data_IF_011505172362
#
_entry.id   IF_011505172362
#
_cell.length_a   1.000
_cell.length_b   1.000
_cell.length_c   1.000
_cell.angle_alpha   90.00
_cell.angle_beta   90.00
_cell.angle_gamma   90.00
#
_symmetry.space_group_name_H-M   'P 1'
#
loop_
_entity.id
_entity.type
_entity.pdbx_description
1 polymer ?
#
# COMPACT_ATOMS: atom_id res chain seq x y z
N UNK A 1 14.42 24.55 -30.27
CA UNK A 1 13.57 23.44 -28.98
C UNK A 1 14.49 22.20 -28.37
N UNK A 2 15.59 22.80 -27.80
CA UNK A 2 16.36 21.53 -26.90
C UNK A 2 15.46 20.99 -26.00
N UNK A 3 15.28 20.14 -26.61
CA UNK A 3 14.52 18.93 -25.33
C UNK A 3 15.45 18.40 -24.32
N UNK A 4 15.04 19.52 -23.25
CA UNK A 4 15.71 19.02 -21.85
C UNK A 4 15.48 16.92 -21.85
N UNK A 5 17.18 16.36 -22.31
CA UNK A 5 16.40 15.21 -22.19
C UNK A 5 17.18 14.65 -19.95
N UNK A 6 15.93 15.30 -19.32
CA UNK A 6 15.88 14.84 -17.86
C UNK A 6 16.68 13.23 -17.83
N UNK A 7 18.41 13.36 -17.40
CA UNK A 7 18.54 12.41 -17.32
C UNK A 7 18.03 11.44 -15.94
N UNK A 8 17.60 10.27 -15.88
CA UNK A 8 17.16 9.52 -14.58
C UNK A 8 18.88 9.54 -14.00
N UNK A 9 18.99 9.76 -12.81
CA UNK A 9 20.09 9.31 -11.68
C UNK A 9 20.01 8.09 -11.76
N UNK A 10 21.03 7.75 -11.83
CA UNK A 10 21.49 6.28 -11.65
C UNK A 10 22.67 6.42 -10.49
N UNK A 11 22.20 5.35 -9.31
CA UNK A 11 22.72 5.91 -8.27
C UNK A 11 24.32 5.10 -8.56
N UNK A 12 25.26 5.74 -7.98
CA UNK A 12 26.38 5.29 -7.80
C UNK A 12 27.12 4.24 -7.44
N UNK A 13 27.74 3.11 -8.09
CA UNK A 13 27.60 1.88 -7.87
C UNK A 13 28.33 1.38 -6.73
N UNK A 14 28.47 2.31 -5.93
CA UNK A 14 29.44 1.90 -4.93
C UNK A 14 28.26 2.23 -3.42
N UNK A 15 26.98 1.97 -3.27
CA UNK A 15 26.41 1.46 -1.89
C UNK A 15 25.53 0.57 -1.75
N UNK A 16 25.78 -0.73 -2.52
CA UNK A 16 24.09 -0.95 -2.55
C UNK A 16 23.65 -1.34 -1.48
N UNK A 17 22.85 -0.04 -0.70
CA UNK A 17 21.96 -0.54 0.06
C UNK A 17 20.70 -1.09 -0.26
N UNK A 18 20.34 -2.26 0.47
CA UNK A 18 19.54 -3.66 0.52
C UNK A 18 18.31 -2.61 0.02
N UNK A 19 17.86 -3.11 -1.00
CA UNK A 19 16.10 -2.71 -1.61
C UNK A 19 15.45 -3.05 -0.90
N UNK A 20 14.21 -2.32 -0.48
CA UNK A 20 13.12 -2.41 0.33
C UNK A 20 11.75 -2.67 -0.41
N UNK A 21 10.94 -3.97 0.15
CA UNK A 21 9.44 -3.52 -0.16
C UNK A 21 9.12 -2.89 1.20
N UNK A 22 8.55 -1.55 0.92
CA UNK A 22 7.78 -1.00 1.81
C UNK A 22 6.27 -1.30 1.75
N UNK A 23 5.86 -2.39 2.92
CA UNK A 23 4.13 -2.71 2.81
C UNK A 23 3.38 -1.61 4.15
N UNK A 24 2.29 -0.95 3.11
CA UNK A 24 1.90 0.13 4.26
C UNK A 24 0.48 -0.56 4.32
N UNK A 25 0.49 -1.62 5.68
CA UNK A 25 -0.49 -2.04 5.68
C UNK A 25 -1.98 -1.24 6.49
N UNK A 26 -3.01 -1.84 6.75
CA UNK A 26 -3.90 -1.06 7.29
C UNK A 26 -5.55 -0.84 6.58
N UNK A 27 -6.83 -0.18 7.70
CA UNK A 27 -7.90 -0.64 7.35
C UNK A 27 -8.18 0.23 5.82
N UNK A 28 -9.43 0.04 5.28
CA UNK A 28 -10.04 1.09 4.18
C UNK A 28 -10.04 2.35 4.50
N UNK A 29 -9.17 3.37 3.61
CA UNK A 29 -9.43 5.02 4.16
C UNK A 29 -8.47 5.91 5.36
N UNK A 30 -7.50 4.36 5.45
CA UNK A 30 -6.52 5.05 6.68
C UNK A 30 -5.59 5.98 6.50
N UNK A 31 -5.37 6.22 4.69
CA UNK A 31 -4.27 7.06 3.80
C UNK A 31 -3.14 6.17 3.03
N UNK A 32 -3.17 5.03 3.74
CA UNK A 32 -1.53 3.88 3.07
C UNK A 32 -1.53 4.58 1.34
N UNK A 33 -2.48 4.86 0.31
CA UNK A 33 -2.46 4.88 -1.01
C UNK A 33 -1.37 6.72 -0.75
N UNK A 34 -1.84 7.61 -0.10
CA UNK A 34 -2.19 9.07 -0.25
C UNK A 34 -0.52 9.04 0.35
N UNK A 35 -0.05 8.44 1.50
CA UNK A 35 1.25 8.39 1.86
C UNK A 35 2.53 7.78 0.78
N UNK A 36 1.63 6.59 0.19
CA UNK A 36 2.45 5.45 -0.53
C UNK A 36 2.84 7.07 -1.83
N UNK A 37 2.24 7.38 -2.39
CA UNK A 37 2.00 8.27 -3.58
C UNK A 37 3.18 9.83 -2.97
N UNK A 38 2.97 10.08 -1.66
CA UNK A 38 3.70 10.88 -1.61
C UNK A 38 5.32 10.27 -1.27
N UNK A 39 5.28 8.85 -0.50
CA UNK A 39 7.08 8.64 -0.35
C UNK A 39 7.51 8.74 -2.04
N UNK A 40 7.17 7.97 -2.73
CA UNK A 40 7.05 7.87 -4.57
C UNK A 40 7.05 9.06 -4.58
N UNK A 41 6.84 10.11 -4.51
CA UNK A 41 6.94 11.78 -5.08
C UNK A 41 8.34 12.10 -4.90
N UNK A 42 8.46 11.79 -2.98
CA UNK A 42 9.93 12.75 -2.54
C UNK A 42 11.07 11.65 -2.68
N UNK A 43 11.32 10.47 -2.97
CA UNK A 43 11.95 9.85 -3.05
C UNK A 43 12.00 8.87 -4.47
N UNK A 44 13.00 10.11 -5.53
CA UNK A 44 13.07 9.39 -6.75
C UNK A 44 13.36 8.39 -7.02
N UNK A 45 13.13 6.96 -8.17
CA UNK A 45 13.55 5.80 -7.86
C UNK A 45 12.70 4.95 -7.09
N UNK A 46 11.91 5.13 -6.40
CA UNK A 46 11.07 4.38 -5.26
C UNK A 46 9.70 3.88 -6.29
N UNK A 47 9.35 2.78 -6.70
CA UNK A 47 8.14 2.55 -7.21
C UNK A 47 7.02 2.14 -6.02
N UNK A 48 5.62 3.01 -6.68
CA UNK A 48 4.25 3.04 -6.18
C UNK A 48 3.94 2.09 -6.29
N UNK A 49 3.67 0.52 -6.29
CA UNK A 49 2.66 -0.56 -6.63
C UNK A 49 1.35 -0.71 -5.84
N UNK A 50 0.45 0.21 -6.12
CA UNK A 50 -0.85 0.26 -5.37
C UNK A 50 -1.78 -0.36 -6.75
N UNK A 51 -2.03 -1.44 -6.03
CA UNK A 51 -2.43 -3.04 -6.50
C UNK A 51 -3.84 -2.51 -6.75
N UNK A 52 -4.46 -1.31 -6.34
CA UNK A 52 -5.80 -1.11 -6.66
C UNK A 52 -5.89 0.00 -8.06
N UNK A 53 -4.78 0.61 -8.17
CA UNK A 53 -4.20 1.45 -9.50
C UNK A 53 -4.16 0.38 -10.73
N UNK A 54 -3.42 -0.67 -10.25
CA UNK A 54 -3.18 -1.80 -11.35
C UNK A 54 -4.62 -2.72 -11.64
N UNK A 55 -5.52 -3.03 -10.69
CA UNK A 55 -6.70 -3.73 -10.81
C UNK A 55 -7.65 -2.77 -12.04
N UNK A 56 -7.54 -1.40 -12.42
CA UNK A 56 -8.04 -0.59 -13.22
C UNK A 56 -7.35 -1.08 -14.83
N UNK A 57 -6.54 -1.95 -14.55
CA UNK A 57 -5.68 -1.97 -15.81
C UNK A 57 -6.44 -3.56 -16.64
N UNK A 58 -7.18 -4.06 -15.81
CA UNK A 58 -8.03 -5.00 -16.58
C UNK A 58 -9.12 -5.32 -16.81
N UNK A 59 -9.23 -5.83 -18.14
CA UNK A 59 -10.56 -5.11 -18.66
C UNK A 59 -11.73 -5.73 -18.14
N UNK A 60 -12.75 -5.28 -17.57
CA UNK A 60 -13.70 -5.69 -17.04
C UNK A 60 -13.98 -5.23 -15.67
N UNK A 61 -12.42 -4.58 -15.28
CA UNK A 61 -12.60 -4.72 -13.85
C UNK A 61 -13.88 -3.82 -13.16
N UNK A 62 -14.60 -2.85 -13.86
CA UNK A 62 -15.69 -2.44 -12.80
C UNK A 62 -17.08 -3.37 -12.44
N UNK A 63 -17.05 -4.60 -13.39
CA UNK A 63 -17.50 -5.41 -13.24
C UNK A 63 -17.44 -6.71 -11.94
N UNK A 64 -16.48 -6.76 -11.75
CA UNK A 64 -15.98 -7.18 -10.85
C UNK A 64 -14.37 -7.04 -10.05
N UNK A 65 -14.29 -5.95 -9.00
CA UNK A 65 -13.22 -5.11 -8.69
C UNK A 65 -12.38 -6.52 -7.95
N UNK A 66 -13.11 -7.66 -7.62
CA UNK A 66 -12.63 -8.76 -6.86
C UNK A 66 -11.59 -9.42 -7.56
N UNK A 67 -12.19 -9.83 -8.68
CA UNK A 67 -11.31 -10.96 -9.59
C UNK A 67 -10.35 -10.19 -10.13
N UNK A 68 -10.82 -8.74 -10.73
CA UNK A 68 -9.40 -8.47 -11.21
C UNK A 68 -8.21 -7.59 -10.57
N UNK A 69 -8.79 -7.85 -9.40
CA UNK A 69 -7.52 -8.02 -7.91
C UNK A 69 -6.83 -9.55 -8.04
N UNK A 70 -7.28 -10.42 -8.12
CA UNK A 70 -6.75 -11.97 -8.17
C UNK A 70 -5.98 -11.82 -9.14
N UNK A 71 -6.77 -11.43 -10.56
CA UNK A 71 -5.73 -11.30 -11.74
C UNK A 71 -4.72 -11.12 -11.97
N UNK A 72 -5.00 -9.50 -11.82
CA UNK A 72 -3.59 -8.85 -11.48
C UNK A 72 -2.37 -8.78 -10.46
N UNK A 73 -2.83 -9.84 -9.48
CA UNK A 73 -1.81 -9.89 -8.27
C UNK A 73 -0.93 -10.90 -8.85
N UNK A 74 -0.51 -11.67 -9.31
CA UNK A 74 0.95 -12.12 -9.67
C UNK A 74 1.54 -11.33 -10.81
N UNK A 75 0.75 -10.72 -11.44
CA UNK A 75 1.64 -9.63 -12.47
C UNK A 75 2.08 -8.63 -11.42
N UNK A 76 1.84 -8.09 -10.31
CA UNK A 76 2.02 -7.19 -9.44
C UNK A 76 3.03 -7.85 -9.06
N UNK A 77 3.15 -8.77 -7.90
CA UNK A 77 4.49 -9.82 -7.64
C UNK A 77 5.00 -9.68 -8.38
N UNK A 78 5.25 -10.22 -9.88
CA UNK A 78 6.41 -10.17 -10.80
C UNK A 78 6.89 -9.03 -10.58
N UNK A 79 6.49 -8.23 -10.81
CA UNK A 79 6.69 -6.45 -11.20
C UNK A 79 7.63 -5.88 -10.06
N UNK A 80 6.76 -6.51 -8.50
CA UNK A 80 7.89 -6.09 -7.15
C UNK A 80 8.87 -6.47 -7.07
N UNK A 81 8.72 -8.11 -7.18
CA UNK A 81 10.46 -9.01 -7.63
C UNK A 81 11.20 -7.96 -9.01
N UNK A 82 11.01 -8.22 -9.52
CA UNK A 82 12.04 -7.72 -10.82
C UNK A 82 12.38 -5.72 -10.28
N UNK A 83 11.49 -5.30 -10.02
CA UNK A 83 11.99 -4.00 -9.66
C UNK A 83 13.14 -4.09 -8.02
N UNK A 84 13.00 -4.55 -7.21
CA UNK A 84 13.29 -4.80 -6.15
C UNK A 84 14.92 -5.05 -6.39
N UNK A 85 15.23 -6.25 -7.39
CA UNK A 85 15.96 -7.17 -7.90
C UNK A 85 17.29 -5.88 -8.20
N UNK A 86 16.59 -4.79 -9.42
CA UNK A 86 17.38 -3.97 -9.96
C UNK A 86 17.96 -2.81 -8.39
N UNK A 87 17.61 -3.11 -7.34
CA UNK A 87 18.07 -2.39 -6.25
C UNK A 87 17.34 -1.26 -6.20
N UNK A 88 16.29 -0.95 -6.16
CA UNK A 88 14.93 0.37 -5.74
C UNK A 88 14.29 -0.38 -5.50
N UNK A 89 13.67 0.84 -4.50
CA UNK A 89 12.58 0.59 -3.24
C UNK A 89 11.34 0.29 -4.23
N UNK A 90 10.17 -0.84 -3.64
CA UNK A 90 9.08 -0.72 -3.77
C UNK A 90 8.20 -0.01 -2.50
N UNK A 91 6.79 1.07 -2.49
CA UNK A 91 6.16 1.11 -1.48
C UNK A 91 4.57 0.30 -2.24
N UNK A 92 4.31 -0.37 -1.44
CA UNK A 92 3.09 -1.19 -1.56
C UNK A 92 1.40 -1.09 -0.39
N UNK A 93 1.02 -0.09 -1.05
CA UNK A 93 -0.17 0.14 0.03
C UNK A 93 -1.08 -0.44 0.15
N UNK A 94 -1.02 -2.13 0.38
CA UNK A 94 -1.85 -2.55 0.28
C UNK A 94 -2.74 -3.10 1.70
N UNK A 95 -3.84 -3.35 1.78
CA UNK A 95 -4.42 -4.07 3.14
C UNK A 95 -4.03 -5.89 3.31
N UNK A 96 -3.85 -6.13 3.60
CA UNK A 96 -3.29 -8.03 3.98
C UNK A 96 -3.73 -8.52 5.16
N UNK A 97 -4.71 -9.03 5.22
CA UNK A 97 -4.89 -9.59 6.58
C UNK A 97 -5.08 -11.11 6.64
N UNK A 98 -4.70 -12.06 5.35
CA UNK A 98 -4.88 -13.45 5.21
C UNK A 98 -2.89 -13.26 5.37
N UNK A 99 -2.08 -14.30 6.65
CA UNK A 99 -1.22 -14.83 6.36
C UNK A 99 -0.37 -15.43 5.05
N UNK A 100 -1.29 -15.81 4.53
CA UNK A 100 -0.72 -16.47 3.11
C UNK A 100 -0.61 -15.42 2.32
N UNK A 101 -1.53 -14.50 1.97
CA UNK A 101 -0.89 -13.83 0.79
C UNK A 101 0.54 -12.95 1.64
N UNK A 102 0.23 -12.63 2.69
CA UNK A 102 1.22 -11.51 3.32
C UNK A 102 2.66 -12.26 2.84
N UNK A 103 2.65 -13.20 3.87
CA UNK A 103 3.79 -14.15 3.16
C UNK A 103 4.31 -14.40 1.73
N UNK A 104 3.74 -14.19 0.71
CA UNK A 104 3.84 -14.47 -0.64
C UNK A 104 4.83 -13.19 -0.85
N UNK A 105 4.17 -11.87 -0.62
CA UNK A 105 4.98 -10.62 -0.73
C UNK A 105 5.97 -10.50 0.33
N UNK A 106 6.24 -11.08 1.46
CA UNK A 106 7.36 -11.42 2.01
C UNK A 106 8.34 -12.14 1.27
N UNK A 107 8.22 -13.42 0.80
CA UNK A 107 8.82 -14.16 0.03
C UNK A 107 9.34 -13.29 -1.20
N UNK A 108 8.41 -12.50 -2.24
CA UNK A 108 8.53 -12.04 -3.27
C UNK A 108 10.02 -10.89 -2.94
N UNK A 109 10.12 -10.43 -1.72
CA UNK A 109 10.89 -9.49 -1.33
C UNK A 109 12.37 -10.42 -0.81
N UNK A 110 12.44 -10.84 -0.07
CA UNK A 110 13.20 -11.70 0.44
C UNK A 110 13.78 -12.97 -0.65
N UNK A 111 13.31 -13.35 -1.55
CA UNK A 111 13.91 -13.80 -2.53
C UNK A 111 14.64 -13.47 -3.82
N UNK A 112 14.52 -11.94 -3.78
CA UNK A 112 15.54 -11.12 -4.73
C UNK A 112 17.03 -10.48 -3.86
N UNK A 113 16.71 -10.70 -2.40
CA UNK A 113 17.39 -10.41 -1.45
C UNK A 113 17.33 -9.20 -1.24
N UNK A 114 15.52 -8.63 -1.14
CA UNK A 114 15.26 -7.12 -0.67
C UNK A 114 14.89 -7.68 0.79
N UNK A 115 15.19 -6.28 1.33
CA UNK A 115 13.90 -5.96 2.92
C UNK A 115 12.80 -6.42 2.74
N UNK A 116 12.15 -6.93 3.11
CA UNK A 116 10.56 -6.67 3.50
C UNK A 116 10.39 -6.00 5.23
N UNK A 117 9.59 -4.73 5.02
CA UNK A 117 9.61 -3.53 5.89
C UNK A 117 7.95 -3.16 6.14
N UNK A 118 7.50 -3.63 7.21
CA UNK A 118 6.08 -3.67 7.12
C UNK A 118 5.62 -2.28 8.30
N UNK A 119 4.95 -1.46 8.13
CA UNK A 119 4.24 -0.45 8.70
C UNK A 119 2.47 -0.70 8.61
N UNK A 120 2.05 -0.95 10.21
CA UNK A 120 0.70 -1.03 9.98
C UNK A 120 0.10 0.82 10.58
N UNK A 121 -0.40 1.76 9.34
CA UNK A 121 -1.27 2.10 9.56
C UNK A 121 -2.83 2.44 10.44
N UNK A 122 -2.64 2.65 11.40
CA UNK A 122 -4.02 2.49 12.60
C UNK A 122 -4.72 3.77 12.80
N UNK A 123 -5.76 3.67 13.76
CA UNK A 123 -6.37 4.48 14.51
C UNK A 123 -7.24 3.54 15.42
N UNK A 124 -8.32 3.95 15.54
CA UNK A 124 -9.43 3.62 16.36
C UNK A 124 -10.49 2.73 15.44
N UNK A 125 -11.19 1.83 15.96
CA UNK A 125 -11.97 1.29 14.94
C UNK A 125 -13.50 2.07 14.67
N UNK A 126 -13.77 3.08 15.29
CA UNK A 126 -14.71 4.19 15.25
C UNK A 126 -14.34 4.81 13.91
N UNK A 127 -12.92 5.29 14.54
CA UNK A 127 -12.37 6.45 13.55
C UNK A 127 -12.20 6.37 12.46
N UNK A 128 -11.99 4.77 12.36
CA UNK A 128 -11.45 4.12 10.70
C UNK A 128 -12.90 3.55 9.92
N UNK A 129 -13.97 3.84 10.73
CA UNK A 129 -15.18 3.71 9.74
C UNK A 129 -15.71 5.28 9.34
N UNK A 130 -15.37 6.45 10.57
CA UNK A 130 -15.58 7.84 9.97
C UNK A 130 -15.18 8.25 9.10
N UNK A 131 -13.32 7.53 8.72
CA UNK A 131 -12.68 8.18 7.74
C UNK A 131 -13.33 7.48 6.29
N UNK A 132 -13.37 6.50 6.63
CA UNK A 132 -14.14 5.35 4.99
C UNK A 132 -15.12 6.24 4.40
N UNK A 133 -16.26 7.03 5.41
CA UNK A 133 -17.28 7.35 4.83
C UNK A 133 -16.99 8.93 4.69
N UNK A 134 -15.91 9.32 5.36
CA UNK A 134 -15.87 10.59 5.23
C UNK A 134 -15.17 11.00 3.68
N UNK A 135 -14.17 10.03 3.12
CA UNK A 135 -13.96 9.51 2.08
C UNK A 135 -14.69 9.72 0.88
N UNK A 136 -15.79 8.67 1.00
CA UNK A 136 -17.03 8.75 0.09
C UNK A 136 -17.64 9.92 -0.10
N UNK A 137 -17.55 10.46 0.51
CA UNK A 137 -18.62 11.99 0.21
C UNK A 137 -17.77 13.25 -0.02
N UNK A 138 -16.41 13.00 -0.37
CA UNK A 138 -15.50 13.89 -1.20
C UNK A 138 -15.10 13.66 -2.42
N UNK A 139 -15.29 14.34 -3.65
CA UNK A 139 -15.05 13.83 -4.91
C UNK A 139 -13.81 13.72 -4.90
N UNK A 140 -13.26 12.40 -5.26
CA UNK A 140 -12.53 11.32 -5.42
C UNK A 140 -11.67 11.31 -6.50
N UNK A 141 -10.53 11.45 -7.08
CA UNK A 141 -9.70 11.42 -8.25
C UNK A 141 -10.06 9.72 -8.62
N UNK A 142 -9.80 9.02 -7.63
CA UNK A 142 -9.36 7.56 -7.47
C UNK A 142 -10.71 6.75 -8.37
N UNK A 143 -10.75 6.11 -9.67
CA UNK A 143 -12.07 5.32 -10.13
C UNK A 143 -12.92 4.35 -9.02
N UNK A 144 -11.62 3.68 -8.82
CA UNK A 144 -12.16 2.53 -7.70
C UNK A 144 -12.80 2.60 -6.68
N UNK A 145 -12.86 3.27 -6.03
CA UNK A 145 -13.61 4.26 -4.79
C UNK A 145 -14.96 3.66 -4.52
N UNK A 146 -15.71 3.60 -6.05
CA UNK A 146 -17.19 3.45 -5.97
C UNK A 146 -17.14 1.69 -5.78
N UNK A 147 -16.12 0.94 -6.30
CA UNK A 147 -16.44 -0.37 -6.28
C UNK A 147 -16.17 -0.50 -5.07
N UNK A 148 -14.52 -0.07 -4.00
CA UNK A 148 -14.89 -0.08 -2.69
C UNK A 148 -15.62 -0.51 -1.59
N UNK A 149 -17.00 0.95 -2.18
CA UNK A 149 -17.96 1.45 -1.37
C UNK A 149 -18.69 0.08 -1.49
N UNK A 150 -19.01 -0.34 -2.95
CA UNK A 150 -20.34 -0.79 -2.73
C UNK A 150 -19.87 -2.49 -2.14
N UNK A 151 -18.63 -3.11 -2.75
CA UNK A 151 -18.05 -4.00 -2.02
C UNK A 151 -18.28 -3.97 -0.40
N UNK A 152 -18.08 -2.86 0.64
CA UNK A 152 -18.26 -2.90 1.52
C UNK A 152 -19.50 -3.19 1.97
N UNK A 153 -20.28 -2.03 1.01
CA UNK A 153 -22.05 -2.46 1.09
C UNK A 153 -22.43 -3.82 0.80
N UNK A 154 -22.11 -4.41 0.50
CA UNK A 154 -22.43 -5.92 0.48
C UNK A 154 -21.97 -7.28 0.92
N UNK A 155 -20.88 -6.43 1.52
CA UNK A 155 -20.36 -7.66 2.56
C UNK A 155 -20.91 -7.32 4.12
N UNK A 156 -21.96 -5.97 4.16
CA UNK A 156 -22.44 -5.74 5.82
C UNK A 156 -21.78 -4.67 6.54
N UNK A 157 -21.36 -3.38 5.32
CA UNK A 157 -21.21 -2.05 5.41
C UNK A 157 -20.50 -1.89 6.80
N UNK A 158 -20.43 -1.12 7.53
CA UNK A 158 -19.39 -0.85 8.86
C UNK A 158 -19.41 -1.91 9.87
N UNK A 159 -19.76 -2.64 9.31
CA UNK A 159 -19.87 -4.40 10.17
C UNK A 159 -18.32 -5.35 9.65
N UNK A 160 -18.36 -4.87 7.65
CA UNK A 160 -17.35 -5.06 7.41
C UNK A 160 -15.72 -4.79 7.64
N UNK A 161 -15.95 -2.90 7.60
CA UNK A 161 -15.01 -2.25 8.21
C UNK A 161 -14.91 -2.71 9.40
N UNK A 162 -15.33 -2.89 10.60
CA UNK A 162 -15.23 -3.37 11.77
C UNK A 162 -14.41 -4.78 12.16
N UNK A 163 -14.69 -5.61 11.06
CA UNK A 163 -14.07 -6.91 10.66
C UNK A 163 -12.56 -7.35 10.42
N UNK A 164 -12.70 -6.21 8.87
CA UNK A 164 -11.55 -5.89 8.71
C UNK A 164 -10.22 -5.18 9.78
N UNK A 165 -10.96 -4.32 10.42
CA UNK A 165 -10.03 -3.60 11.64
C UNK A 165 -9.19 -4.94 12.62
N UNK A 166 -10.32 -5.71 12.72
CA UNK A 166 -10.10 -6.20 13.76
C UNK A 166 -9.21 -7.60 13.42
N UNK A 167 -9.21 -7.92 12.31
CA UNK A 167 -8.85 -8.82 11.44
C UNK A 167 -6.97 -8.45 11.27
N UNK A 168 -6.89 -6.98 11.44
CA UNK A 168 -5.39 -6.37 11.23
C UNK A 168 -4.98 -6.43 13.42
N UNK A 169 -5.72 -6.34 13.44
CA UNK A 169 -5.68 -6.39 15.21
C UNK A 169 -4.84 -7.73 15.60
N UNK A 170 -5.63 -9.09 14.82
CA UNK A 170 -5.19 -9.96 15.19
C UNK A 170 -3.91 -10.40 14.25
N UNK A 171 -3.94 -9.65 13.46
CA UNK A 171 -2.39 -10.42 12.63
C UNK A 171 -1.55 -9.37 13.51
N UNK A 172 -1.09 -8.26 14.05
CA UNK A 172 -0.28 -7.31 14.47
C UNK A 172 0.90 -8.42 15.65
N UNK A 173 -0.06 -9.51 16.54
CA UNK A 173 1.21 -9.94 17.09
C UNK A 173 1.94 -11.37 16.07
N UNK A 174 1.18 -11.29 15.44
CA UNK A 174 2.22 -12.62 14.26
C UNK A 174 3.34 -11.99 13.62
N UNK A 175 3.42 -10.47 13.56
CA UNK A 175 4.19 -10.08 12.95
C UNK A 175 5.26 -8.37 13.85
N UNK A 176 6.11 -9.33 14.74
CA UNK A 176 7.20 -8.39 15.70
C UNK A 176 8.03 -7.37 15.50
N UNK A 177 8.26 -7.41 14.20
CA UNK A 177 9.14 -6.92 13.40
C UNK A 177 8.40 -5.47 12.83
N UNK A 178 6.93 -5.67 12.71
CA UNK A 178 6.28 -4.57 12.37
C UNK A 178 6.38 -3.51 13.41
N UNK A 179 6.30 -2.27 12.38
CA UNK A 179 5.66 -1.04 13.71
C UNK A 179 4.14 -0.22 13.03
N UNK A 180 3.63 -0.42 14.31
CA UNK A 180 2.42 0.40 14.40
C UNK A 180 2.32 2.33 14.27
N UNK A 181 1.92 2.94 13.46
CA UNK A 181 2.01 4.12 13.26
C UNK A 181 0.25 4.56 13.22
N UNK A 182 0.42 5.46 14.06
CA UNK A 182 -1.03 5.98 14.71
C UNK A 182 -1.22 7.23 13.24
N UNK A 183 -2.43 6.91 12.97
CA UNK A 183 -2.94 7.79 11.67
C UNK A 183 -3.95 8.18 12.39
N UNK A 184 -3.75 9.46 13.02
CA UNK A 184 -4.64 10.50 13.34
C UNK A 184 -5.64 11.15 11.93
N UNK A 185 -6.95 11.06 12.19
CA UNK A 185 -7.83 12.12 10.80
C UNK A 185 -7.54 13.49 11.05
N UNK A 186 -7.11 13.91 9.40
CA UNK A 186 -6.11 15.18 9.49
C UNK A 186 -4.92 15.61 9.26
N UNK A 187 -4.15 14.66 10.30
CA UNK A 187 -2.98 14.79 10.52
C UNK A 187 -2.01 14.02 9.37
N UNK A 188 -2.55 14.11 8.11
CA UNK A 188 -0.99 13.22 7.28
C UNK A 188 0.06 13.96 7.21
N UNK A 189 0.12 15.10 7.21
CA UNK A 189 1.67 15.46 7.41
C UNK A 189 2.85 14.69 8.75
N UNK A 190 1.66 14.32 9.99
CA UNK A 190 2.23 13.78 10.85
C UNK A 190 2.73 12.44 10.77
N UNK A 191 1.56 11.62 10.37
CA UNK A 191 1.46 10.68 10.10
C UNK A 191 2.61 10.08 9.03
N UNK A 192 3.02 10.96 8.28
CA UNK A 192 3.63 10.75 7.08
C UNK A 192 5.54 11.05 7.83
N UNK A 193 5.21 11.97 8.58
CA UNK A 193 7.05 12.31 9.58
C UNK A 193 6.81 10.96 10.14
N UNK A 194 6.29 10.29 11.08
CA UNK A 194 6.01 9.15 11.72
C UNK A 194 6.50 8.06 10.83
N UNK A 195 6.12 7.69 9.37
CA UNK A 195 6.62 6.74 8.41
C UNK A 195 8.03 7.11 8.17
N UNK A 196 8.39 8.20 7.99
CA UNK A 196 9.84 8.25 7.10
C UNK A 196 10.88 8.22 8.85
N UNK A 197 10.70 8.31 9.79
CA UNK A 197 11.28 8.53 11.48
C UNK A 197 11.57 6.90 11.52
N UNK A 198 10.38 5.91 10.84
CA UNK A 198 10.06 4.55 11.46
C UNK A 198 11.26 3.52 9.96
N UNK A 199 11.54 4.35 8.99
CA UNK A 199 12.48 3.90 7.97
C UNK A 199 14.16 4.31 8.19
N UNK A 200 14.19 4.76 9.23
CA UNK A 200 15.94 5.10 9.41
C UNK A 200 16.13 4.26 10.33
#
# INVERSE_FOLDING_TARGET
>A
MARLRARWPRPPVESLAVSRLIHLNGPPGIGKSTLARRYAAEHPGVLNCDIDVLRTLVGGWENDFGEAGALIRPAALAMIGAYLASGQDVVLPQMLTDPTELARFEACATGVGAQFVERFLMDTPAMSVARFHRRGAAETEDPWHDQVRAIVAANGGDDALARSHAALERLLPQRPDAVVIMSADGAIAGTYRSLLDSLE
#
